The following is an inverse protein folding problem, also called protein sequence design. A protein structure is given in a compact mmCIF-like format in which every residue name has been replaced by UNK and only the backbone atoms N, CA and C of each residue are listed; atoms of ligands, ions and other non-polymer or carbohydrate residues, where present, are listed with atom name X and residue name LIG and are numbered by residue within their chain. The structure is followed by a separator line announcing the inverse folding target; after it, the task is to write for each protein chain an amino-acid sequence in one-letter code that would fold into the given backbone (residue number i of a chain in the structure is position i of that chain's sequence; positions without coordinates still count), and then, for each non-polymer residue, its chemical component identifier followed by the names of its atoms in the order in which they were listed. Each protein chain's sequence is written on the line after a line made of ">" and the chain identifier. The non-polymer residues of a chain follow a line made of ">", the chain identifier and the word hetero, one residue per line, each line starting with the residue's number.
data_IF_867676592743
#
_entry.id   IF_867676592743
#
_cell.length_a   1.000
_cell.length_b   1.000
_cell.length_c   1.000
_cell.angle_alpha   90.00
_cell.angle_beta   90.00
_cell.angle_gamma   90.00
#
_symmetry.space_group_name_H-M   'P 1'
#
loop_
_entity.id
_entity.type
_entity.pdbx_description
1 polymer ?
#
# COMPACT_ATOMS: atom_id res chain seq x y z
N UNK A 1 22.33 -26.41 -23.18
CA UNK A 1 22.18 -26.12 -22.01
C UNK A 1 21.07 -24.98 -21.98
N UNK A 2 19.86 -25.04 -22.03
CA UNK A 2 18.69 -24.43 -22.60
C UNK A 2 18.17 -23.50 -21.08
N UNK A 3 18.83 -22.22 -20.92
CA UNK A 3 18.11 -21.58 -20.09
C UNK A 3 16.50 -21.56 -19.97
N UNK A 4 16.07 -21.65 -18.95
CA UNK A 4 14.09 -21.54 -19.03
C UNK A 4 13.79 -19.69 -19.82
N UNK A 5 12.72 -19.61 -20.90
CA UNK A 5 12.38 -18.01 -21.15
C UNK A 5 11.77 -17.76 -19.81
N UNK A 6 12.24 -16.51 -19.04
CA UNK A 6 11.48 -15.69 -18.23
C UNK A 6 10.13 -15.68 -18.55
N UNK A 7 8.71 -16.42 -18.00
CA UNK A 7 7.30 -15.39 -18.38
C UNK A 7 7.29 -14.35 -17.63
N UNK A 8 7.31 -13.03 -18.47
CA UNK A 8 7.39 -11.82 -17.97
C UNK A 8 5.81 -11.98 -17.92
N UNK A 9 4.95 -12.10 -18.46
CA UNK A 9 3.22 -11.96 -18.47
C UNK A 9 2.21 -12.09 -17.33
N UNK A 10 3.03 -12.03 -16.25
CA UNK A 10 2.07 -12.50 -15.29
C UNK A 10 0.84 -11.66 -15.23
N UNK A 11 -0.54 -13.13 -14.90
CA UNK A 11 -2.15 -12.43 -14.87
C UNK A 11 -2.20 -10.79 -14.89
N UNK A 12 -1.48 -10.97 -13.00
CA UNK A 12 -1.75 -8.98 -12.63
C UNK A 12 -1.58 -8.53 -13.97
N UNK A 13 -0.72 -8.30 -14.50
CA UNK A 13 -0.23 -7.00 -15.91
C UNK A 13 -1.31 -7.28 -17.00
N UNK A 14 -2.05 -8.14 -16.99
CA UNK A 14 -2.94 -8.42 -17.81
C UNK A 14 -4.12 -7.74 -17.52
N UNK A 15 -4.45 -7.85 -16.14
CA UNK A 15 -5.46 -7.90 -15.52
C UNK A 15 -5.47 -5.86 -15.23
N UNK A 16 -4.65 -5.37 -14.96
CA UNK A 16 -4.64 -3.85 -14.75
C UNK A 16 -4.69 -2.91 -16.40
N UNK A 17 -4.70 -3.22 -17.13
CA UNK A 17 -4.54 -3.15 -18.58
C UNK A 17 -5.78 -2.80 -19.00
N UNK A 18 -7.06 -3.59 -18.75
CA UNK A 18 -7.99 -3.88 -19.47
C UNK A 18 -8.96 -2.80 -18.85
N UNK A 19 -9.16 -2.50 -17.23
CA UNK A 19 -10.34 -1.43 -16.85
C UNK A 19 -9.64 -0.32 -16.41
N UNK A 20 -8.26 0.18 -16.65
CA UNK A 20 -7.67 1.50 -16.11
C UNK A 20 -7.85 2.49 -17.02
N UNK A 21 -8.09 2.11 -18.39
CA UNK A 21 -8.13 3.06 -19.93
C UNK A 21 -10.03 3.57 -19.92
N UNK A 22 -10.83 2.86 -18.74
CA UNK A 22 -12.25 3.69 -18.75
C UNK A 22 -13.08 5.07 -18.16
N UNK A 23 -11.04 5.27 -16.78
CA UNK A 23 -11.44 6.63 -15.67
C UNK A 23 -10.49 7.78 -16.52
N UNK A 24 -10.02 7.96 -17.21
CA UNK A 24 -9.56 8.86 -17.47
C UNK A 24 -9.18 9.43 -19.13
N UNK A 25 -10.51 10.45 -19.15
CA UNK A 25 -10.92 10.94 -19.85
C UNK A 25 -11.33 12.46 -19.56
N UNK A 26 -10.73 12.95 -19.42
CA UNK A 26 -11.39 14.71 -19.08
C UNK A 26 -10.14 15.67 -18.27
N UNK A 27 -9.67 15.85 -18.92
CA UNK A 27 -8.82 17.54 -18.57
C UNK A 27 -7.62 18.16 -18.96
N UNK A 28 -7.74 18.16 -20.48
CA UNK A 28 -6.65 18.52 -21.46
C UNK A 28 -7.51 20.29 -21.03
N UNK A 29 -6.42 21.27 -20.29
CA UNK A 29 -6.70 22.63 -20.81
C UNK A 29 -5.08 23.50 -20.72
N UNK A 30 -4.70 24.23 -22.10
CA UNK A 30 -3.93 24.55 -22.13
C UNK A 30 -3.42 25.86 -21.28
N UNK A 31 -2.95 26.11 -21.34
CA UNK A 31 -2.14 27.31 -20.48
C UNK A 31 -0.63 27.68 -20.61
N UNK A 32 -0.62 28.12 -21.96
CA UNK A 32 1.13 29.11 -22.14
C UNK A 32 0.99 30.25 -21.14
N UNK A 33 1.98 30.23 -20.27
CA UNK A 33 2.32 31.52 -20.24
C UNK A 33 4.40 31.81 -19.93
N UNK A 34 5.13 32.78 -20.73
CA UNK A 34 6.41 32.80 -20.56
C UNK A 34 6.96 33.67 -19.38
N UNK A 35 8.34 33.50 -19.49
CA UNK A 35 9.08 34.43 -19.28
C UNK A 35 9.40 35.08 -18.27
N UNK A 36 10.52 35.06 -17.08
CA UNK A 36 10.88 36.01 -16.50
C UNK A 36 11.70 35.98 -15.49
N UNK A 37 13.03 35.95 -15.36
CA UNK A 37 13.87 35.64 -14.71
C UNK A 37 14.10 36.68 -13.41
N UNK A 38 14.87 36.72 -12.70
CA UNK A 38 15.63 37.19 -11.41
C UNK A 38 15.92 36.35 -9.99
N UNK A 39 17.52 36.39 -10.17
CA UNK A 39 17.92 35.91 -9.05
C UNK A 39 18.40 36.69 -7.96
N UNK A 40 17.98 36.39 -6.77
CA UNK A 40 18.54 37.17 -5.66
C UNK A 40 18.94 36.50 -4.48
N UNK A 41 20.72 36.29 -4.36
CA UNK A 41 21.19 35.90 -3.24
C UNK A 41 20.70 36.00 -1.73
N UNK A 42 20.35 35.22 -0.95
CA UNK A 42 20.78 35.84 0.26
C UNK A 42 21.25 34.81 1.27
N UNK A 43 22.41 34.75 1.44
CA UNK A 43 23.50 34.10 2.37
C UNK A 43 22.89 34.28 4.00
N UNK A 44 22.52 33.48 4.91
CA UNK A 44 22.57 33.56 6.31
C UNK A 44 23.11 32.20 6.50
N UNK A 45 24.23 32.57 7.25
CA UNK A 45 25.22 31.82 8.59
C UNK A 45 24.22 31.77 9.45
N UNK A 46 23.70 31.00 9.96
CA UNK A 46 23.86 30.47 11.59
C UNK A 46 24.27 29.28 11.86
N UNK A 47 25.49 28.56 12.61
CA UNK A 47 25.73 27.92 13.57
C UNK A 47 25.20 27.30 14.28
N UNK A 48 24.76 26.10 14.25
CA UNK A 48 23.78 25.44 15.03
C UNK A 48 25.15 24.21 15.82
N UNK A 49 25.09 23.71 16.90
CA UNK A 49 25.88 22.55 17.26
C UNK A 49 25.29 21.27 16.75
N UNK A 50 26.13 20.60 17.35
CA UNK A 50 25.89 19.04 16.96
C UNK A 50 25.06 18.87 18.24
N UNK A 51 24.25 18.13 17.36
CA UNK A 51 22.97 16.93 18.49
C UNK A 51 23.62 15.78 18.21
N UNK A 52 23.76 15.07 19.25
CA UNK A 52 24.15 13.39 19.11
C UNK A 52 22.97 12.90 18.90
N UNK A 53 23.13 11.73 18.23
CA UNK A 53 21.74 11.06 17.50
C UNK A 53 21.34 10.26 19.29
N UNK A 54 20.40 10.21 19.15
CA UNK A 54 19.93 9.74 20.42
C UNK A 54 19.25 8.60 19.53
N UNK A 55 20.39 7.01 19.87
CA UNK A 55 19.15 6.18 18.92
C UNK A 55 18.25 5.41 19.43
N UNK A 56 16.99 5.92 18.69
CA UNK A 56 15.68 4.99 18.65
C UNK A 56 15.33 4.40 17.82
N UNK A 57 15.88 3.24 18.16
CA UNK A 57 14.97 1.89 17.29
C UNK A 57 13.76 2.24 17.30
N UNK A 58 12.64 2.86 16.33
CA UNK A 58 11.91 2.80 15.70
C UNK A 58 10.81 1.59 15.73
N UNK A 59 10.93 0.72 16.69
CA UNK A 59 10.09 -0.71 16.87
C UNK A 59 8.63 0.13 16.42
N UNK A 60 8.24 -0.85 15.26
CA UNK A 60 6.73 -0.45 14.73
C UNK A 60 5.96 -1.04 16.31
N UNK A 61 4.31 -0.68 16.16
CA UNK A 61 4.19 -1.75 17.64
C UNK A 61 3.66 -2.89 17.23
N UNK A 62 4.13 -3.41 17.50
CA UNK A 62 3.78 -5.07 17.44
C UNK A 62 2.15 -4.80 17.83
N UNK A 63 1.27 -5.70 16.83
CA UNK A 63 0.08 -5.55 16.01
C UNK A 63 0.06 -6.82 17.64
N UNK A 64 0.06 -7.13 18.42
CA UNK A 64 -0.53 -8.23 19.20
C UNK A 64 -1.74 -8.47 19.95
N UNK A 65 -2.73 -7.29 19.52
CA UNK A 65 -3.54 -6.75 20.68
C UNK A 65 -4.89 -7.46 19.17
N UNK A 66 -5.40 -8.54 18.80
CA UNK A 66 -6.22 -8.69 18.67
C UNK A 66 -7.77 -9.51 19.73
N UNK A 67 -8.27 -8.67 19.39
CA UNK A 67 -9.97 -9.32 20.18
C UNK A 67 -9.97 -8.49 21.60
N UNK A 68 -8.98 -8.66 22.42
CA UNK A 68 -9.10 -7.73 23.62
C UNK A 68 -10.06 -5.96 23.43
N UNK A 69 -10.80 -5.68 23.93
CA UNK A 69 -11.83 -4.51 23.65
C UNK A 69 -12.56 -3.95 22.43
N UNK A 70 -12.42 -5.11 21.62
CA UNK A 70 -13.41 -5.01 20.61
C UNK A 70 -14.93 -4.90 21.21
N UNK A 71 -15.57 -3.54 21.01
CA UNK A 71 -17.11 -3.87 21.38
C UNK A 71 -18.35 -4.14 19.64
N UNK A 72 -17.85 -5.56 20.29
CA UNK A 72 -19.22 -6.31 19.01
C UNK A 72 -20.19 -6.02 18.82
N UNK A 73 -21.28 -4.92 19.81
CA UNK A 73 -22.24 -4.63 19.85
C UNK A 73 -21.93 -3.39 18.43
N UNK A 74 -21.53 -2.67 18.78
CA UNK A 74 -20.68 -1.04 18.61
C UNK A 74 -20.61 -1.57 17.00
N UNK A 75 -19.84 -2.83 16.64
CA UNK A 75 -19.55 -3.05 15.20
C UNK A 75 -20.64 -3.93 14.45
N UNK A 76 -21.06 -4.66 14.98
CA UNK A 76 -22.56 -4.89 14.82
C UNK A 76 -23.65 -3.96 13.95
N UNK A 77 -23.77 -3.03 15.36
CA UNK A 77 -24.63 -2.02 15.08
C UNK A 77 -24.31 -0.45 13.71
N UNK A 78 -23.00 0.00 13.67
CA UNK A 78 -22.50 0.66 12.82
C UNK A 78 -22.23 -0.12 11.50
N UNK A 79 -21.46 -1.19 11.72
CA UNK A 79 -20.78 -2.00 10.15
C UNK A 79 -21.64 -3.04 9.88
N UNK A 80 -22.68 -3.79 10.76
CA UNK A 80 -23.52 -4.61 10.03
C UNK A 80 -22.20 -6.36 10.31
N UNK A 81 -21.05 -5.85 10.89
CA UNK A 81 -20.33 -6.87 10.38
C UNK A 81 -19.83 -7.70 12.08
N UNK A 82 -19.51 -8.85 12.17
CA UNK A 82 -18.78 -9.13 13.22
C UNK A 82 -17.34 -9.17 13.64
N UNK A 83 -16.67 -8.92 14.72
CA UNK A 83 -15.44 -9.03 15.35
C UNK A 83 -14.46 -9.32 14.35
N UNK A 84 -13.49 -9.74 13.78
CA UNK A 84 -12.61 -10.44 13.33
C UNK A 84 -11.58 -11.85 14.53
N UNK A 85 -12.20 -12.94 14.03
CA UNK A 85 -11.33 -13.94 15.20
C UNK A 85 -9.97 -13.37 15.21
N UNK A 86 -9.02 -13.15 16.05
CA UNK A 86 -7.37 -13.15 16.23
C UNK A 86 -6.65 -13.88 15.26
N UNK A 87 -5.72 -13.39 14.34
CA UNK A 87 -4.79 -14.16 13.43
C UNK A 87 -4.07 -15.26 14.08
N UNK A 88 -4.29 -16.25 14.19
CA UNK A 88 -2.88 -17.06 13.91
C UNK A 88 -1.60 -16.57 14.43
N UNK A 89 -0.70 -17.02 15.41
CA UNK A 89 0.82 -16.60 16.13
C UNK A 89 1.35 -16.52 14.28
N UNK A 90 2.22 -15.56 13.78
CA UNK A 90 3.13 -15.45 12.49
C UNK A 90 4.48 -16.86 12.78
N UNK A 91 4.34 -17.53 11.52
CA UNK A 91 5.37 -18.66 11.77
C UNK A 91 6.78 -17.50 12.38
N UNK A 92 7.46 -18.48 12.62
CA UNK A 92 8.49 -18.18 13.54
C UNK A 92 9.57 -17.60 12.54
N UNK A 93 9.49 -18.47 11.56
CA UNK A 93 10.49 -18.00 10.14
C UNK A 93 9.52 -17.18 8.88
N UNK A 94 9.51 -16.21 8.72
CA UNK A 94 8.89 -15.14 8.06
C UNK A 94 9.18 -16.24 6.55
N UNK A 95 7.75 -16.54 6.21
CA UNK A 95 7.31 -17.03 5.10
C UNK A 95 8.25 -16.16 3.45
N UNK A 96 7.93 -15.06 3.85
CA UNK A 96 8.94 -14.35 3.03
C UNK A 96 10.06 -13.79 2.93
N UNK A 97 11.23 -14.20 2.75
CA UNK A 97 12.78 -13.85 2.91
C UNK A 97 13.27 -12.45 1.80
N UNK A 98 13.16 -11.17 2.74
CA UNK A 98 13.39 -10.44 1.72
C UNK A 98 14.93 -9.93 2.01
N UNK A 99 15.30 -8.97 0.85
CA UNK A 99 16.54 -9.13 0.45
C UNK A 99 16.63 -7.83 -0.09
N UNK A 100 17.32 -6.58 -0.01
CA UNK A 100 17.44 -5.63 -0.47
C UNK A 100 18.76 -5.61 -1.84
N UNK A 101 19.39 -6.84 -1.48
CA UNK A 101 20.27 -6.95 -3.24
C UNK A 101 19.76 -8.05 -4.15
N UNK A 102 18.32 -8.40 -3.81
CA UNK A 102 17.43 -9.25 -4.81
C UNK A 102 15.89 -9.23 -4.40
N UNK A 103 15.48 -8.01 -4.47
CA UNK A 103 14.10 -7.87 -3.76
C UNK A 103 13.54 -9.09 -4.55
N UNK A 104 12.31 -10.05 -3.65
CA UNK A 104 11.48 -10.99 -3.43
C UNK A 104 10.03 -10.16 -4.56
N UNK A 105 9.68 -10.72 -5.61
CA UNK A 105 8.62 -10.25 -6.00
C UNK A 105 7.14 -11.13 -5.40
N UNK A 106 6.45 -10.70 -5.06
CA UNK A 106 5.35 -11.70 -4.07
C UNK A 106 4.22 -10.90 -4.12
N UNK A 107 2.99 -11.74 -4.79
CA UNK A 107 1.49 -11.84 -4.69
C UNK A 107 0.78 -12.23 -3.81
N UNK A 108 1.35 -13.01 -3.01
CA UNK A 108 0.73 -14.06 -1.71
C UNK A 108 1.67 -14.49 -1.13
N UNK A 109 1.43 -14.91 0.15
CA UNK A 109 2.33 -15.37 1.80
C UNK A 109 1.78 -17.00 1.48
N UNK A 110 2.92 -17.71 1.10
CA UNK A 110 2.76 -19.22 1.35
C UNK A 110 2.62 -19.55 2.67
N UNK A 111 0.94 -19.76 2.64
CA UNK A 111 -0.20 -20.20 4.20
C UNK A 111 -0.46 -21.64 4.20
N UNK A 112 -0.43 -21.83 5.39
CA UNK A 112 -1.87 -23.00 5.24
C UNK A 112 -2.74 -22.74 6.14
N UNK A 113 -2.92 -21.73 6.84
CA UNK A 113 -4.01 -20.72 7.87
C UNK A 113 -4.84 -19.87 7.42
N UNK A 114 -6.42 -19.78 7.32
CA UNK A 114 -6.87 -18.88 6.87
C UNK A 114 -7.11 -17.63 6.65
N UNK A 115 -5.55 -16.84 7.01
CA UNK A 115 -5.20 -15.62 6.68
C UNK A 115 -4.73 -15.07 5.41
N UNK A 116 -5.44 -13.70 5.60
CA UNK A 116 -5.38 -12.79 4.20
C UNK A 116 -4.99 -11.75 4.84
N UNK A 117 -4.50 -10.60 3.50
CA UNK A 117 -3.76 -9.30 4.03
C UNK A 117 -4.59 -8.30 2.88
N UNK A 118 -5.01 -7.44 3.89
CA UNK A 118 -5.59 -6.08 3.23
C UNK A 118 -4.25 -4.93 2.82
N UNK A 119 -4.40 -4.51 1.22
CA UNK A 119 -3.97 -3.80 1.23
C UNK A 119 -4.24 -2.67 0.62
N UNK A 120 -4.40 -1.16 0.64
CA UNK A 120 -4.83 -0.23 -0.11
C UNK A 120 -3.43 0.96 -0.74
N UNK A 121 -3.89 1.38 -1.81
CA UNK A 121 -2.97 1.80 -2.92
C UNK A 121 -3.28 3.38 -2.83
N UNK A 122 -2.84 4.20 -3.26
CA UNK A 122 -2.56 5.74 -3.49
C UNK A 122 -2.72 6.74 -3.07
N UNK A 123 -3.64 6.37 -1.92
CA UNK A 123 -4.08 7.58 -0.78
C UNK A 123 -4.67 9.12 -1.84
N UNK A 124 -5.83 8.60 -2.42
CA UNK A 124 -6.18 9.90 -3.53
C UNK A 124 -7.28 10.43 -2.17
N UNK A 125 -8.01 9.25 -1.80
CA UNK A 125 -9.04 9.54 -0.84
C UNK A 125 -9.09 9.54 0.90
N UNK A 126 -9.82 10.74 1.85
CA UNK A 126 -9.39 11.03 2.71
C UNK A 126 -11.06 10.89 3.68
N UNK A 127 -11.14 9.80 3.52
CA UNK A 127 -12.63 10.30 4.48
C UNK A 127 -12.48 9.51 5.59
N UNK A 128 -12.65 10.88 6.58
CA UNK A 128 -12.52 10.90 8.20
C UNK A 128 -13.03 9.48 9.39
N UNK A 129 -14.06 9.14 8.04
CA UNK A 129 -15.04 7.88 9.03
C UNK A 129 -14.39 6.52 8.83
N UNK A 130 -13.77 6.61 7.94
CA UNK A 130 -12.34 5.55 7.79
C UNK A 130 -11.47 5.01 8.99
N UNK A 131 -10.65 6.46 9.62
CA UNK A 131 -10.10 6.40 10.59
C UNK A 131 -11.19 5.55 11.89
N UNK A 132 -11.88 6.13 11.67
CA UNK A 132 -12.64 5.55 12.70
C UNK A 132 -13.14 3.88 12.84
N UNK A 133 -13.39 3.63 11.43
CA UNK A 133 -13.64 2.14 11.41
C UNK A 133 -12.12 1.12 11.39
N UNK A 134 -11.12 1.97 11.27
CA UNK A 134 -10.10 1.22 11.53
C UNK A 134 -9.69 1.25 13.11
N UNK A 135 -9.92 2.38 14.07
CA UNK A 135 -9.61 1.73 15.28
C UNK A 135 -10.81 1.08 16.11
N UNK A 136 -12.03 0.82 15.28
CA UNK A 136 -13.32 0.65 15.72
C UNK A 136 -13.02 -1.33 15.67
N UNK A 137 -12.56 -1.26 14.25
CA UNK A 137 -12.33 -2.45 13.94
C UNK A 137 -11.01 -3.24 14.62
N UNK A 138 -10.09 -2.31 14.62
CA UNK A 138 -8.85 -3.27 14.92
C UNK A 138 -7.87 -4.41 13.83
N UNK A 139 -8.18 -4.15 12.63
CA UNK A 139 -7.93 -5.16 11.43
C UNK A 139 -6.78 -4.45 10.53
N UNK A 140 -5.36 -5.19 10.95
CA UNK A 140 -4.16 -4.77 10.14
C UNK A 140 -4.88 -4.54 9.08
N UNK A 141 -3.89 -3.37 8.44
CA UNK A 141 -3.79 -3.05 6.59
C UNK A 141 -2.63 -2.32 6.90
N UNK A 142 -2.17 -2.69 5.17
CA UNK A 142 -1.15 -1.85 4.63
C UNK A 142 -1.79 -0.59 3.86
N UNK A 143 -1.09 0.35 3.71
CA UNK A 143 -0.91 0.88 2.50
C UNK A 143 -0.21 1.78 2.02
N UNK A 144 -0.12 1.76 0.79
CA UNK A 144 1.12 1.54 -0.40
C UNK A 144 0.86 3.47 -1.11
N UNK A 145 1.36 4.65 -0.22
CA UNK A 145 1.03 5.59 -0.39
C UNK A 145 1.95 6.47 -1.67
N UNK A 146 1.40 6.87 -2.71
CA UNK A 146 2.04 7.65 -3.63
C UNK A 146 1.94 9.44 -3.49
N UNK A 147 3.12 10.08 -3.67
CA UNK A 147 3.35 11.13 -2.94
C UNK A 147 2.23 11.97 -4.09
N UNK A 148 2.19 12.21 -5.17
CA UNK A 148 0.74 12.55 -6.04
C UNK A 148 -0.46 12.69 -5.54
N UNK A 149 -0.98 11.69 -4.68
CA UNK A 149 -2.16 11.86 -3.98
C UNK A 149 -2.22 12.03 -2.64
N UNK A 150 -0.90 12.03 -1.80
CA UNK A 150 -1.17 12.23 -0.33
C UNK A 150 -0.84 13.60 0.02
N UNK A 151 -0.11 14.35 -1.07
CA UNK A 151 0.92 15.57 -0.46
C UNK A 151 -0.04 17.17 -0.75
N UNK A 152 -1.45 16.78 -0.57
CA UNK A 152 -2.83 17.83 0.09
C UNK A 152 -3.20 17.52 1.03
N UNK A 153 -2.82 16.60 1.49
CA UNK A 153 -3.11 16.10 3.22
C UNK A 153 -2.01 15.45 3.81
N UNK A 154 -1.10 14.97 4.15
CA UNK A 154 -0.17 14.17 4.71
C UNK A 154 -1.12 13.89 6.32
N UNK A 155 -1.66 15.00 7.18
CA UNK A 155 -2.20 14.43 8.59
C UNK A 155 -3.07 13.46 8.66
N UNK A 156 -3.92 13.47 7.11
CA UNK A 156 -4.45 12.61 7.40
C UNK A 156 -4.37 10.78 7.42
N UNK A 157 -2.88 10.84 6.61
CA UNK A 157 -2.34 9.15 6.92
C UNK A 157 -1.42 9.30 7.75
N UNK A 158 -0.99 10.19 8.66
CA UNK A 158 -0.70 10.36 9.98
C UNK A 158 -1.65 9.85 11.15
N UNK A 159 -2.47 10.78 11.10
CA UNK A 159 -3.60 9.76 12.00
C UNK A 159 -4.11 8.26 11.75
N UNK A 160 -4.14 8.45 10.45
CA UNK A 160 -4.76 6.73 10.24
C UNK A 160 -3.23 5.82 10.38
N UNK A 161 -2.21 6.03 10.35
CA UNK A 161 -1.01 5.39 10.82
C UNK A 161 -1.06 5.34 12.58
N UNK A 162 -0.87 6.22 13.62
CA UNK A 162 -1.19 6.25 14.92
C UNK A 162 -2.37 5.95 15.41
N UNK A 163 -3.09 5.27 14.44
CA UNK A 163 -4.33 3.58 14.93
C UNK A 163 -3.88 2.72 15.41
N UNK A 164 -1.99 2.45 14.98
CA UNK A 164 -1.45 1.45 15.39
C UNK A 164 -1.78 -0.12 14.97
N UNK A 165 -2.52 0.60 13.73
CA UNK A 165 -3.48 -0.94 13.00
C UNK A 165 -2.82 -0.74 11.47
N UNK A 166 -2.07 -0.12 11.03
CA UNK A 166 -1.53 0.54 9.64
C UNK A 166 -0.42 0.82 9.58
N UNK A 167 0.39 -0.18 8.31
CA UNK A 167 1.89 0.09 8.26
C UNK A 167 1.69 0.89 6.94
N UNK A 168 2.83 1.74 6.92
CA UNK A 168 2.79 2.57 5.40
C UNK A 168 4.22 1.94 4.50
N UNK A 169 3.91 1.52 3.10
CA UNK A 169 4.82 1.47 2.27
C UNK A 169 4.76 2.84 1.31
N UNK A 170 6.05 2.25 -0.02
CA UNK A 170 6.29 2.67 -0.81
C UNK A 170 5.57 2.39 -2.19
N UNK A 171 4.91 3.69 -3.17
CA UNK A 171 4.61 3.54 -4.08
C UNK A 171 4.24 4.54 -5.18
N UNK A 172 5.89 4.94 -5.13
CA UNK A 172 6.49 6.19 -5.96
C UNK A 172 6.35 7.92 -5.92
N UNK A 173 6.70 8.58 -6.29
CA UNK A 173 5.96 9.85 -6.13
C UNK A 173 4.85 10.46 -6.58
N UNK A 174 5.16 9.77 -8.29
CA UNK A 174 3.96 10.72 -8.87
C UNK A 174 2.79 9.43 -10.00
N UNK A 175 3.30 8.28 -9.04
CA UNK A 175 2.31 7.42 -9.65
C UNK A 175 2.31 6.46 -11.09
N UNK A 176 3.65 6.81 -11.81
CA UNK A 176 3.88 6.18 -13.27
C UNK A 176 3.05 4.54 -13.52
N UNK A 177 1.85 4.60 -14.01
CA UNK A 177 1.33 3.47 -14.52
C UNK A 177 2.11 2.68 -15.75
N UNK A 178 3.61 3.67 -16.69
CA UNK A 178 4.11 3.00 -16.90
C UNK A 178 5.35 2.87 -16.57
N UNK A 179 5.46 2.12 -15.49
CA UNK A 179 6.76 2.27 -14.78
C UNK A 179 8.38 1.58 -15.69
N UNK A 180 7.89 0.81 -16.58
CA UNK A 180 9.00 -0.05 -17.39
C UNK A 180 9.43 0.95 -18.68
N UNK A 181 8.45 1.94 -18.66
CA UNK A 181 9.44 2.56 -20.03
C UNK A 181 10.01 3.80 -19.85
N UNK A 182 10.31 4.09 -18.40
CA UNK A 182 10.87 5.27 -17.73
C UNK A 182 12.13 4.17 -18.07
N UNK A 183 13.40 5.32 -18.11
CA UNK A 183 14.84 4.98 -17.52
C UNK A 183 15.12 4.44 -16.12
N UNK A 184 16.51 3.48 -15.95
CA UNK A 184 16.70 2.77 -14.77
C UNK A 184 16.82 4.42 -13.79
N UNK A 185 17.21 5.28 -14.12
CA UNK A 185 17.61 6.73 -13.10
C UNK A 185 15.71 6.88 -12.76
N UNK A 186 15.53 7.28 -13.62
CA UNK A 186 13.69 7.94 -13.17
C UNK A 186 12.95 6.86 -12.38
N UNK A 187 13.42 5.58 -12.72
CA UNK A 187 12.69 4.34 -11.62
C UNK A 187 13.01 4.55 -10.63
N UNK A 188 14.53 4.77 -10.26
CA UNK A 188 14.89 5.24 -8.74
C UNK A 188 14.48 6.47 -8.46
N UNK A 189 14.61 7.44 -8.98
CA UNK A 189 14.11 8.23 -8.73
C UNK A 189 12.57 8.50 -7.94
N UNK A 190 11.95 7.45 -8.79
CA UNK A 190 10.41 8.12 -8.37
C UNK A 190 10.29 7.06 -7.11
N UNK A 191 10.94 5.96 -6.62
CA UNK A 191 10.86 4.94 -5.94
C UNK A 191 11.44 5.33 -4.53
N UNK A 192 13.06 6.36 -4.98
CA UNK A 192 13.54 6.54 -4.06
C UNK A 192 13.32 7.90 -2.92
N UNK A 193 12.85 9.10 -3.87
CA UNK A 193 12.05 9.95 -3.89
C UNK A 193 10.79 9.66 -2.56
N UNK A 194 10.34 8.77 -3.20
CA UNK A 194 8.92 8.51 -2.26
C UNK A 194 9.12 8.02 -0.54
N UNK A 195 10.31 7.12 -0.94
CA UNK A 195 10.90 7.14 0.32
C UNK A 195 11.52 8.26 1.33
N UNK A 196 12.27 9.25 0.91
CA UNK A 196 12.32 10.35 1.21
C UNK A 196 11.69 11.01 1.75
N UNK A 197 10.33 11.17 1.45
CA UNK A 197 8.88 11.88 1.46
C UNK A 197 8.33 11.01 2.92
N UNK A 198 8.10 9.91 2.74
CA UNK A 198 7.34 9.01 3.68
C UNK A 198 8.37 9.00 4.97
N UNK A 199 9.77 9.06 5.20
CA UNK A 199 10.45 9.24 6.08
C UNK A 199 10.37 10.46 6.78
N UNK A 200 10.12 11.57 5.86
CA UNK A 200 10.09 13.20 6.57
C UNK A 200 8.72 13.28 7.11
N UNK A 201 7.53 12.75 6.32
CA UNK A 201 5.96 12.97 7.04
C UNK A 201 5.58 12.09 8.03
N UNK A 202 6.48 10.79 7.88
CA UNK A 202 5.62 9.91 8.80
C UNK A 202 6.54 9.55 9.23
N UNK A 203 8.09 9.43 9.53
CA UNK A 203 9.31 9.03 10.48
C UNK A 203 9.74 7.44 10.10
N UNK A 204 8.81 7.44 9.05
CA UNK A 204 8.62 5.72 8.60
C UNK A 204 10.11 5.79 7.71
N UNK A 205 10.52 4.45 7.44
CA UNK A 205 11.41 4.19 6.67
C UNK A 205 10.45 2.43 6.23
N UNK A 206 9.78 2.45 4.71
CA UNK A 206 9.01 1.54 4.06
C UNK A 206 10.32 0.21 3.43
N UNK A 207 10.20 -1.35 3.82
CA UNK A 207 11.09 -2.19 3.42
C UNK A 207 10.00 -2.79 2.03
N UNK A 208 8.68 -2.71 1.54
CA UNK A 208 8.04 -2.91 0.59
C UNK A 208 7.77 -1.66 -0.10
N UNK A 209 7.88 -2.46 -1.22
CA UNK A 209 7.51 -1.27 -2.28
C UNK A 209 6.03 -2.21 -3.41
N UNK A 210 5.40 -1.29 -3.94
CA UNK A 210 4.68 -1.80 -4.69
C UNK A 210 4.60 -0.87 -6.51
N UNK A 211 4.82 -1.18 -6.92
CA UNK A 211 5.06 -0.58 -8.91
C UNK A 211 3.21 -0.09 -8.62
N UNK A 212 2.96 0.99 -9.32
CA UNK A 212 1.49 1.15 -9.62
C UNK A 212 0.92 0.60 -11.16
N UNK A 213 0.26 0.04 -11.17
CA UNK A 213 -0.63 -0.78 -11.50
C UNK A 213 0.06 -2.28 -11.60
N UNK A 214 0.99 -2.59 -10.59
CA UNK A 214 1.54 -3.97 -10.84
C UNK A 214 2.55 -4.13 -11.79
N UNK A 215 2.78 -2.57 -12.69
CA UNK A 215 3.94 -2.76 -13.92
C UNK A 215 5.37 -2.71 -13.28
N UNK A 216 5.81 -3.42 -13.82
CA UNK A 216 7.75 -3.44 -13.26
C UNK A 216 8.11 -4.26 -14.68
N UNK A 217 9.70 -3.87 -14.47
CA UNK A 217 11.07 -4.88 -15.36
C UNK A 217 11.99 -5.11 -14.38
N UNK A 218 12.50 -5.77 -14.72
CA UNK A 218 13.92 -5.79 -14.04
C UNK A 218 14.82 -4.59 -13.59
N UNK A 219 15.26 -3.32 -13.98
CA UNK A 219 15.20 -1.94 -13.95
C UNK A 219 14.42 -1.50 -12.72
N UNK A 220 13.06 -2.06 -12.64
CA UNK A 220 12.31 -1.94 -11.61
C UNK A 220 12.55 -2.39 -10.19
N UNK A 221 13.17 -3.75 -10.31
CA UNK A 221 13.48 -4.39 -8.83
C UNK A 221 14.89 -4.43 -8.99
N UNK A 222 15.51 -3.80 -9.79
CA UNK A 222 17.24 -3.27 -9.38
C UNK A 222 17.09 -1.80 -8.48
N UNK A 223 16.06 -0.86 -9.29
CA UNK A 223 15.55 0.42 -8.34
C UNK A 223 14.92 0.27 -6.81
N UNK A 224 13.92 -0.69 -6.69
CA UNK A 224 13.85 -1.15 -5.29
C UNK A 224 15.12 -1.38 -4.26
N UNK A 225 15.68 -2.18 -4.93
CA UNK A 225 16.66 -2.99 -3.86
C UNK A 225 18.05 -1.58 -3.37
N UNK A 226 17.67 -0.86 -4.71
CA UNK A 226 19.24 0.49 -4.64
C UNK A 226 18.54 1.60 -3.83
N UNK A 227 17.35 2.19 -3.81
CA UNK A 227 16.23 2.35 -3.07
C UNK A 227 15.91 2.05 -1.27
N UNK A 228 17.10 0.73 -1.01
CA UNK A 228 16.43 0.30 0.32
C UNK A 228 15.68 -0.27 0.41
N UNK A 229 14.51 -0.66 -0.37
CA UNK A 229 13.50 -1.20 0.17
C UNK A 229 13.84 -3.15 -0.22
N UNK A 230 13.65 -3.92 0.33
CA UNK A 230 13.80 -5.20 0.12
C UNK A 230 12.75 -6.39 -0.01
N UNK A 231 11.63 -5.73 -0.71
CA UNK A 231 10.62 -6.45 -1.67
C UNK A 231 9.36 -5.87 -2.40
N UNK A 232 8.89 -6.40 -3.35
CA UNK A 232 8.20 -6.10 -4.07
C UNK A 232 6.84 -6.65 -3.41
N UNK A 233 5.61 -5.90 -3.42
CA UNK A 233 4.24 -6.71 -3.16
C UNK A 233 3.51 -6.43 -4.30
N UNK A 234 2.61 -7.06 -4.83
CA UNK A 234 1.61 -7.46 -5.74
C UNK A 234 0.85 -7.90 -5.15
N UNK A 235 -0.60 -8.68 -5.97
CA UNK A 235 -1.68 -8.94 -5.19
C UNK A 235 -2.44 -9.90 -6.24
N UNK A 236 -2.74 -10.95 -5.80
CA UNK A 236 -3.75 -11.95 -6.04
C UNK A 236 -5.22 -11.78 -6.08
N UNK A 237 -6.11 -10.81 -5.17
CA UNK A 237 -7.82 -10.66 -5.67
C UNK A 237 -7.37 -9.03 -5.56
N UNK A 238 -8.30 -7.94 -5.82
CA UNK A 238 -9.06 -6.86 -5.30
C UNK A 238 -10.26 -6.64 -5.63
N UNK A 239 -10.39 -5.91 -4.27
CA UNK A 239 -11.71 -5.06 -4.02
C UNK A 239 -11.98 -4.30 -5.14
N UNK A 240 -13.37 -4.21 -5.89
CA UNK A 240 -13.35 -3.42 -6.96
C UNK A 240 -15.18 -2.42 -6.79
N UNK A 241 -14.85 -0.93 -5.93
CA UNK A 241 -15.92 -0.86 -5.61
C UNK A 241 -16.91 -1.62 -4.95
N UNK A 242 -17.97 -2.46 -5.35
CA UNK A 242 -18.93 -3.22 -4.44
C UNK A 242 -18.68 -5.06 -5.07
N UNK A 243 -17.56 -5.53 -5.36
CA UNK A 243 -17.34 -6.61 -5.65
C UNK A 243 -15.63 -7.37 -5.85
N UNK A 244 -15.34 -8.35 -5.92
CA UNK A 244 -14.37 -8.95 -5.50
C UNK A 244 -13.71 -9.38 -7.08
N UNK A 245 -12.28 -8.92 -7.08
CA UNK A 245 -12.27 -9.55 -8.48
C UNK A 245 -11.15 -10.22 -8.28
N UNK A 246 -10.94 -11.46 -9.27
CA UNK A 246 -10.17 -12.96 -8.61
C UNK A 246 -9.40 -12.90 -9.88
N UNK A 247 -7.95 -12.94 -9.96
CA UNK A 247 -7.30 -13.62 -10.53
C UNK A 247 -6.93 -15.38 -11.22
N UNK A 248 -8.09 -15.84 -10.63
CA UNK A 248 -7.76 -17.58 -10.21
C UNK A 248 -9.65 -17.72 -11.11
N UNK A 249 -9.81 -18.88 -11.59
CA UNK A 249 -10.78 -19.02 -11.54
C UNK A 249 -12.05 -19.69 -10.89
N UNK A 250 -11.29 -19.93 -9.33
CA UNK A 250 -11.60 -20.53 -8.36
C UNK A 250 -12.56 -19.26 -8.00
N UNK A 251 -12.49 -18.06 -7.84
CA UNK A 251 -13.66 -17.01 -7.75
C UNK A 251 -13.70 -17.32 -6.19
N UNK A 252 -12.56 -17.69 -5.29
CA UNK A 252 -13.20 -17.24 -4.02
C UNK A 252 -11.06 -17.27 -2.93
N UNK A 253 -11.21 -16.72 -1.72
CA UNK A 253 -9.71 -16.52 -1.01
C UNK A 253 -9.12 -18.00 -0.83
N UNK A 254 -7.53 -17.98 -0.93
CA UNK A 254 -7.10 -18.50 -0.58
C UNK A 254 -6.26 -18.29 0.94
N UNK A 255 -5.68 -19.11 1.40
CA UNK A 255 -4.28 -18.73 2.77
C UNK A 255 -3.14 -18.14 2.14
N UNK A 256 -2.92 -16.96 2.48
CA UNK A 256 -2.09 -16.00 2.59
C UNK A 256 -2.77 -15.13 1.04
N UNK A 257 -3.31 -15.22 0.73
CA UNK A 257 -3.86 -14.06 -0.67
C UNK A 257 -3.66 -12.46 0.08
N UNK A 258 -2.96 -11.76 -1.12
CA UNK A 258 -2.81 -10.68 -0.85
C UNK A 258 -4.08 -10.30 -1.57
N UNK A 259 -4.46 -9.11 -0.58
CA UNK A 259 -5.97 -7.86 -1.30
C UNK A 259 -5.99 -6.87 -1.81
N UNK A 260 -5.73 -6.26 -2.71
CA UNK A 260 -5.88 -5.50 -3.04
C UNK A 260 -7.01 -4.30 -3.11
N UNK A 261 -6.92 -2.97 -2.51
CA UNK A 261 -8.00 -1.91 -2.38
C UNK A 261 -7.34 -0.49 -3.08
N UNK A 262 -8.16 0.56 -2.99
CA UNK A 262 -7.90 1.88 -3.52
C UNK A 262 -8.69 2.95 -2.62
N UNK A 263 -7.78 3.34 -1.73
CA UNK A 263 -8.24 4.93 -1.73
C UNK A 263 -9.11 6.15 -2.83
N UNK A 264 -10.23 5.39 -2.82
CA UNK A 264 -11.08 6.13 -4.03
C UNK A 264 -11.78 7.09 -3.57
N UNK A 265 -12.55 8.01 -3.87
CA UNK A 265 -13.51 9.04 -3.91
C UNK A 265 -14.73 8.41 -4.26
N UNK A 266 -15.95 9.49 -3.52
CA UNK A 266 -17.32 8.76 -4.02
C UNK A 266 -17.65 8.71 -5.30
N UNK A 267 -17.34 9.87 -5.90
CA UNK A 267 -17.17 10.03 -7.36
C UNK A 267 -16.55 8.72 -8.45
N UNK A 268 -15.39 8.30 -8.12
CA UNK A 268 -15.01 6.71 -8.26
C UNK A 268 -15.41 5.47 -7.84
N UNK A 269 -16.37 5.79 -6.75
CA UNK A 269 -16.71 4.81 -6.04
C UNK A 269 -18.32 4.21 -6.32
N UNK A 270 -18.95 5.14 -7.43
CA UNK A 270 -20.37 5.25 -8.05
C UNK A 270 -21.37 5.70 -7.15
N UNK A 271 -20.58 6.96 -5.97
CA UNK A 271 -21.20 7.06 -5.08
C UNK A 271 -21.55 6.69 -3.56
N UNK A 272 -20.65 5.50 -3.87
CA UNK A 272 -19.98 4.86 -2.64
C UNK A 272 -19.02 5.10 -1.79
N UNK A 273 -18.57 5.00 -0.08
CA UNK A 273 -17.68 5.28 0.66
C UNK A 273 -16.83 4.63 0.76
N UNK A 274 -15.83 5.03 1.19
CA UNK A 274 -14.22 3.64 1.73
C UNK A 274 -15.10 3.04 2.76
N UNK A 275 -15.46 3.18 3.64
CA UNK A 275 -16.24 2.84 4.67
C UNK A 275 -17.11 1.58 4.33
N UNK A 276 -17.89 1.70 3.45
CA UNK A 276 -18.63 0.86 2.48
C UNK A 276 -18.37 -0.04 2.52
N UNK A 277 -17.05 0.33 1.04
CA UNK A 277 -16.36 -0.78 0.67
C UNK A 277 -15.70 -1.68 1.26
N UNK A 278 -15.02 -1.16 2.04
CA UNK A 278 -14.62 -2.06 3.16
C UNK A 278 -15.11 -3.09 3.96
N UNK A 279 -16.61 -2.59 4.36
CA UNK A 279 -17.45 -3.32 4.88
C UNK A 279 -17.78 -4.74 4.37
N UNK A 280 -18.03 -4.20 2.75
CA UNK A 280 -17.95 -5.29 1.85
C UNK A 280 -17.18 -6.01 1.89
N UNK A 281 -15.76 -5.97 1.68
CA UNK A 281 -14.59 -6.65 1.93
C UNK A 281 -14.50 -7.18 3.11
N UNK A 282 -14.60 -6.48 4.20
CA UNK A 282 -14.42 -7.39 5.41
C UNK A 282 -15.66 -8.65 5.86
N UNK A 283 -16.85 -8.14 4.98
CA UNK A 283 -17.94 -9.46 5.29
C UNK A 283 -17.58 -10.64 4.42
N UNK A 284 -17.09 -10.24 3.13
CA UNK A 284 -16.62 -11.52 2.31
C UNK A 284 -15.58 -11.97 3.23
N UNK A 285 -14.51 -11.44 3.35
CA UNK A 285 -13.68 -11.91 4.20
C UNK A 285 -14.10 -13.05 5.24
N UNK A 286 -15.15 -12.61 5.87
CA UNK A 286 -15.62 -13.19 7.18
C UNK A 286 -16.40 -14.96 6.63
N UNK A 287 -17.26 -14.32 5.64
CA UNK A 287 -17.96 -15.39 4.64
C UNK A 287 -17.55 -16.34 4.23
N UNK A 288 -16.07 -16.14 4.44
CA UNK A 288 -15.07 -17.41 3.97
C UNK A 288 -14.26 -17.72 4.91
N UNK A 289 -14.59 -17.77 6.08
CA UNK A 289 -13.60 -18.25 7.02
C UNK A 289 -12.65 -17.82 7.41
N UNK A 290 -11.90 -16.59 6.60
CA UNK A 290 -10.77 -16.13 7.02
C UNK A 290 -10.91 -15.02 7.72
N UNK A 291 -9.46 -14.69 8.51
CA UNK A 291 -8.90 -13.56 9.24
C UNK A 291 -7.95 -12.55 8.47
N UNK A 292 -7.37 -11.47 9.14
CA UNK A 292 -6.63 -10.66 8.32
C UNK A 292 -5.04 -10.72 9.28
N UNK A 293 -4.30 -10.59 8.54
CA UNK A 293 -3.50 -10.70 9.19
C UNK A 293 -2.10 -9.07 9.02
N UNK A 294 -1.31 -9.19 9.46
CA UNK A 294 -0.66 -7.64 9.73
C UNK A 294 0.76 -8.29 8.50
N UNK A 295 0.99 -8.07 7.77
CA UNK A 295 1.57 -8.12 6.00
C UNK A 295 3.26 -7.75 6.65
N UNK A 296 3.49 -7.24 7.77
CA UNK A 296 4.80 -6.88 8.37
C UNK A 296 5.89 -8.09 9.41
N UNK A 297 4.47 -8.86 9.80
CA UNK A 297 5.13 -10.16 10.39
C UNK A 297 5.03 -11.27 9.32
N UNK A 298 4.84 -11.20 8.44
CA UNK A 298 5.04 -12.24 7.33
C UNK A 298 6.26 -12.03 6.52
N UNK A 299 6.31 -10.73 6.34
CA UNK A 299 7.54 -9.92 4.98
C UNK A 299 8.78 -9.58 5.90
#
# INVERSE_FOLDING_TARGET
>A
MDLPEIVTDTAAQRWSRRRFMAGVAGVAALGSFATGCRSDVIKAHMLAAPVEPAGGASASPSATATAAGVDADLISQRYGLKPFAPAPPPPAVKPITLSASNPPVFSDVPLTDKVVFITIDDGLEKEPEFIQMVKDLRVPIAIELANLFIKDDYAFFEKLYETGYVSIHNHTVNHPLSMPSLSAAQQLDEISGQQEILKQQYGVTPYIFRPPGGNYNEATIAATGEAGLKGMMLWREAMEISDMQYQTARHRLSPGDIILCHFRSPAQLDGETMVRMMTRLYRHIQDQGFTVGDITQYA
#
